data_IF_612792050526
#
_entry.id   IF_612792050526
#
_cell.length_a   1.000
_cell.length_b   1.000
_cell.length_c   1.000
_cell.angle_alpha   90.00
_cell.angle_beta   90.00
_cell.angle_gamma   90.00
#
_symmetry.space_group_name_H-M   'P 1'
#
loop_
_entity.id
_entity.type
_entity.pdbx_description
1 polymer ?
#
# COMPACT_ATOMS: atom_id res chain seq x y z
N UNK A 1 -11.16 25.94 -22.84
CA UNK A 1 -11.52 26.37 -21.43
C UNK A 1 -11.57 24.77 -21.17
N UNK A 2 -10.97 24.18 -20.28
CA UNK A 2 -10.37 23.09 -20.31
C UNK A 2 -10.80 22.45 -18.84
N UNK A 3 -12.12 21.28 -18.72
CA UNK A 3 -13.03 20.52 -17.70
C UNK A 3 -11.98 19.98 -16.77
N UNK A 4 -11.53 20.01 -15.74
CA UNK A 4 -10.93 18.90 -15.03
C UNK A 4 -11.80 17.91 -14.33
N UNK A 5 -11.73 16.30 -14.70
CA UNK A 5 -11.85 15.38 -14.67
C UNK A 5 -11.61 14.58 -13.67
N UNK A 6 -11.76 13.91 -12.67
CA UNK A 6 -11.34 12.81 -11.92
C UNK A 6 -12.53 11.50 -12.53
N UNK A 7 -11.47 10.33 -12.04
CA UNK A 7 -12.16 9.28 -12.25
C UNK A 7 -12.93 9.07 -11.00
N UNK A 8 -14.11 8.92 -10.82
CA UNK A 8 -15.06 8.15 -9.97
C UNK A 8 -14.92 6.70 -9.42
N UNK A 9 -15.27 6.34 -8.58
CA UNK A 9 -14.98 4.85 -7.90
C UNK A 9 -15.64 3.67 -8.79
N UNK A 10 -16.89 4.33 -10.03
CA UNK A 10 -18.13 3.39 -11.05
C UNK A 10 -17.58 3.33 -12.69
N UNK A 11 -15.83 4.37 -12.45
CA UNK A 11 -15.06 3.80 -13.59
C UNK A 11 -15.58 5.06 -14.84
N UNK A 12 -16.35 6.00 -13.90
CA UNK A 12 -17.31 7.31 -14.81
C UNK A 12 -16.27 8.37 -14.65
N UNK A 13 -15.60 9.39 -15.59
CA UNK A 13 -14.86 10.67 -15.45
C UNK A 13 -16.23 11.59 -14.87
N UNK A 14 -16.28 12.16 -14.19
CA UNK A 14 -16.63 13.51 -13.01
C UNK A 14 -15.84 14.64 -13.26
N UNK A 15 -16.81 15.52 -13.82
CA UNK A 15 -15.84 16.92 -14.35
C UNK A 15 -16.13 17.64 -12.50
N UNK A 16 -14.82 17.73 -12.16
CA UNK A 16 -14.78 18.98 -11.11
C UNK A 16 -14.42 20.02 -11.59
N UNK A 17 -16.07 20.95 -10.69
CA UNK A 17 -16.04 22.66 -10.74
C UNK A 17 -14.92 22.99 -9.64
N UNK A 18 -14.32 22.47 -8.80
CA UNK A 18 -13.20 23.17 -7.78
C UNK A 18 -12.15 22.19 -8.60
N UNK A 19 -10.90 22.68 -8.68
CA UNK A 19 -9.62 22.18 -8.85
C UNK A 19 -9.05 21.71 -7.31
N UNK A 20 -8.89 20.08 -7.21
CA UNK A 20 -8.04 19.69 -5.86
C UNK A 20 -6.42 20.47 -6.03
N UNK A 21 -6.32 21.48 -4.87
CA UNK A 21 -5.23 21.99 -4.50
C UNK A 21 -5.05 23.37 -5.35
N UNK A 22 -5.84 23.95 -5.72
CA UNK A 22 -5.30 25.15 -5.81
C UNK A 22 -4.53 25.32 -7.59
N UNK A 23 -3.93 23.79 -8.03
CA UNK A 23 -3.00 24.19 -9.09
C UNK A 23 -4.11 24.33 -10.40
N UNK A 24 -3.15 24.39 -11.62
CA UNK A 24 -4.60 24.51 -12.65
C UNK A 24 -4.08 22.66 -13.04
N UNK A 25 -5.22 22.59 -13.86
CA UNK A 25 -5.37 21.27 -14.12
C UNK A 25 -4.35 21.15 -15.42
N UNK A 26 -3.57 20.39 -15.25
CA UNK A 26 -2.35 20.24 -15.87
C UNK A 26 -1.94 19.18 -16.53
N UNK A 27 -3.25 18.96 -17.39
CA UNK A 27 -3.12 18.22 -18.90
C UNK A 27 -3.96 17.19 -18.60
N UNK A 28 -5.03 16.74 -19.34
CA UNK A 28 -5.65 15.27 -19.82
C UNK A 28 -4.99 14.41 -20.87
N UNK A 29 -4.53 13.22 -20.31
CA UNK A 29 -4.34 12.07 -20.91
C UNK A 29 -5.40 11.02 -20.74
N UNK A 30 -6.22 10.93 -22.00
CA UNK A 30 -7.16 9.86 -22.50
C UNK A 30 -6.02 8.14 -22.81
N UNK A 31 -5.45 7.90 -21.15
CA UNK A 31 -5.28 6.58 -20.42
C UNK A 31 -5.74 5.69 -21.23
N UNK A 32 -5.47 3.97 -21.73
CA UNK A 32 -6.17 3.54 -21.48
C UNK A 32 -6.46 2.24 -20.61
N UNK A 33 -7.69 1.62 -20.09
CA UNK A 33 -7.72 1.69 -18.68
C UNK A 33 -6.98 0.51 -18.54
N UNK A 34 -5.69 -0.18 -19.17
CA UNK A 34 -4.66 -1.08 -18.87
C UNK A 34 -3.73 0.03 -18.54
N UNK A 35 -3.21 1.19 -19.32
CA UNK A 35 -1.93 2.05 -18.89
C UNK A 35 -2.42 2.08 -17.24
N UNK A 36 -3.35 3.22 -17.01
CA UNK A 36 -4.00 3.92 -15.91
C UNK A 36 -3.52 2.36 -14.74
N UNK A 37 -3.86 0.96 -14.52
CA UNK A 37 -3.58 0.10 -13.67
C UNK A 37 -2.18 0.61 -13.91
N UNK A 38 -1.69 -0.13 -14.55
CA UNK A 38 0.18 0.08 -14.73
C UNK A 38 0.46 1.42 -14.14
N UNK A 39 -0.17 2.41 -14.92
CA UNK A 39 0.63 4.03 -13.20
C UNK A 39 0.12 3.83 -12.57
N UNK A 40 -0.79 3.20 -11.94
CA UNK A 40 -1.33 3.50 -10.41
C UNK A 40 -0.27 2.57 -9.73
N UNK A 41 0.02 1.62 -10.16
CA UNK A 41 1.13 0.34 -9.94
C UNK A 41 2.36 0.81 -9.39
N UNK A 42 2.54 1.77 -10.00
CA UNK A 42 4.34 1.99 -9.99
C UNK A 42 4.15 3.79 -9.27
N UNK A 43 3.03 4.29 -9.21
CA UNK A 43 2.80 5.16 -8.23
C UNK A 43 3.00 4.70 -6.79
N UNK A 44 2.28 3.70 -6.72
CA UNK A 44 1.98 2.90 -5.55
C UNK A 44 3.55 2.69 -5.00
N UNK A 45 3.98 2.41 -5.87
CA UNK A 45 5.42 1.41 -5.28
C UNK A 45 6.57 2.54 -4.71
N UNK A 46 6.57 3.81 -5.25
CA UNK A 46 7.01 4.82 -4.64
C UNK A 46 6.86 5.77 -4.19
N UNK A 47 5.50 5.45 -3.67
CA UNK A 47 4.64 6.48 -2.61
C UNK A 47 5.47 6.09 -0.80
N UNK A 48 5.20 7.09 -0.42
CA UNK A 48 5.72 7.30 0.80
C UNK A 48 5.23 6.74 1.55
N UNK A 49 5.16 5.41 2.33
CA UNK A 49 4.15 4.85 3.12
C UNK A 49 3.77 6.07 4.26
N UNK A 50 2.33 5.56 4.71
CA UNK A 50 1.54 6.49 6.18
C UNK A 50 2.22 5.83 7.22
N UNK A 51 2.58 6.76 8.04
CA UNK A 51 2.82 6.05 9.52
C UNK A 51 2.12 4.84 9.94
N UNK A 52 1.12 4.42 9.94
CA UNK A 52 0.42 3.40 10.42
C UNK A 52 0.87 2.32 9.38
N UNK A 53 1.41 2.25 8.59
CA UNK A 53 1.83 1.30 7.16
C UNK A 53 3.79 0.98 7.72
N UNK A 54 4.09 1.91 8.41
CA UNK A 54 5.89 2.01 8.93
C UNK A 54 5.17 0.82 10.27
N UNK A 55 4.26 1.28 11.02
CA UNK A 55 4.03 0.53 12.15
C UNK A 55 3.58 -1.00 11.91
N UNK A 56 3.17 -1.11 10.83
CA UNK A 56 2.66 -2.70 10.63
C UNK A 56 3.73 -3.43 10.21
N UNK A 57 4.50 -2.63 9.03
CA UNK A 57 6.04 -3.29 8.37
C UNK A 57 6.79 -3.69 9.55
N UNK A 58 7.05 -2.87 10.91
CA UNK A 58 7.85 -2.94 11.72
C UNK A 58 7.36 -4.29 13.02
N UNK A 59 6.05 -3.93 13.08
CA UNK A 59 5.52 -5.28 13.81
C UNK A 59 5.79 -6.25 13.13
N UNK A 60 5.11 -6.75 11.94
CA UNK A 60 5.34 -7.84 10.99
C UNK A 60 7.10 -8.46 10.78
N UNK A 61 8.13 -6.98 10.84
CA UNK A 61 9.43 -8.08 10.99
C UNK A 61 10.06 -7.80 12.08
N UNK A 62 9.57 -7.61 13.51
CA UNK A 62 9.96 -8.00 14.84
C UNK A 62 9.24 -9.41 14.90
N UNK A 63 8.04 -9.50 14.71
CA UNK A 63 7.10 -10.61 15.86
C UNK A 63 7.17 -11.70 14.94
N UNK A 64 7.56 -11.70 13.35
CA UNK A 64 7.72 -13.30 12.85
C UNK A 64 8.85 -13.67 13.13
N UNK A 65 10.21 -13.60 13.26
CA UNK A 65 11.76 -14.37 14.40
C UNK A 65 11.43 -13.97 15.60
N UNK A 66 10.21 -13.02 16.15
CA UNK A 66 9.97 -13.42 17.50
C UNK A 66 9.02 -14.70 18.10
N UNK A 67 8.09 -14.82 16.63
CA UNK A 67 7.29 -15.91 17.52
C UNK A 67 7.95 -17.58 16.48
N UNK A 68 9.20 -17.22 15.82
CA UNK A 68 9.73 -18.90 15.29
C UNK A 68 10.55 -19.25 16.43
N UNK A 69 11.41 -17.90 16.84
CA UNK A 69 12.17 -17.82 18.51
C UNK A 69 11.21 -18.92 19.53
N UNK A 70 10.15 -18.08 19.67
CA UNK A 70 9.79 -18.79 20.91
C UNK A 70 8.89 -20.46 20.53
N UNK A 71 8.50 -20.47 19.25
CA UNK A 71 7.90 -21.93 19.10
C UNK A 71 9.01 -22.79 18.87
N UNK A 72 10.53 -22.43 18.84
CA UNK A 72 11.53 -23.47 18.67
C UNK A 72 12.85 -23.75 20.04
N UNK A 73 12.12 -22.66 21.18
CA UNK A 73 12.17 -22.68 22.25
C UNK A 73 11.33 -23.71 22.75
N UNK A 74 10.02 -23.50 22.88
CA UNK A 74 9.08 -23.75 23.58
C UNK A 74 9.66 -25.97 22.78
N UNK A 75 9.71 -26.13 21.69
CA UNK A 75 10.03 -27.63 21.08
C UNK A 75 11.51 -27.93 21.66
N UNK A 76 12.32 -27.25 21.64
CA UNK A 76 13.83 -27.69 22.70
C UNK A 76 13.09 -28.22 24.31
N UNK A 77 12.55 -27.31 24.71
CA UNK A 77 11.99 -27.44 26.38
C UNK A 77 11.43 -28.51 26.46
N UNK A 78 10.35 -28.94 25.44
CA UNK A 78 9.63 -30.62 25.49
C UNK A 78 10.65 -31.42 25.28
N UNK A 79 12.02 -31.57 24.34
CA UNK A 79 13.08 -32.64 23.70
C UNK A 79 14.05 -32.67 24.95
N UNK A 80 14.22 -31.24 25.66
CA UNK A 80 15.06 -31.68 26.92
C UNK A 80 14.32 -32.14 28.52
N UNK A 81 13.10 -32.25 27.93
CA UNK A 81 12.41 -33.44 29.11
C UNK A 81 12.40 -34.69 28.73
N UNK A 82 12.63 -35.22 27.82
CA UNK A 82 12.85 -36.82 27.39
C UNK A 82 14.22 -37.12 27.26
N UNK A 83 15.43 -36.14 27.77
CA UNK A 83 16.78 -36.48 27.29
C UNK A 83 17.58 -36.26 28.03
N UNK A 84 16.46 -36.35 29.56
CA UNK A 84 17.56 -36.75 30.59
C UNK A 84 17.30 -38.43 31.05
#
# INVERSE_FOLDING_TARGET
MGLCVTLADNGTLQALTTPPDGGQCAGYVLVTPTEYLNSQVIHNLFDVPTQGQMQAAFALGFTLPMAAYLVAYCVARIVSMFND
#
